data_IF_273665970417
#
_entry.id   IF_273665970417
#
_cell.length_a   1.000
_cell.length_b   1.000
_cell.length_c   1.000
_cell.angle_alpha   90.00
_cell.angle_beta   90.00
_cell.angle_gamma   90.00
#
_symmetry.space_group_name_H-M   'P 1'
#
loop_
_entity.id
_entity.type
_entity.pdbx_description
1 polymer ?
#
# COMPACT_ATOMS: atom_id res chain seq x y z
N UNK A 1 -8.53 -4.38 25.20
CA UNK A 1 -8.40 -3.44 23.77
C UNK A 1 -10.03 -3.80 23.33
N UNK A 2 -10.50 -2.42 22.90
CA UNK A 2 -12.05 -2.00 22.55
C UNK A 2 -12.01 -3.38 21.88
N UNK A 3 -13.01 -3.83 21.04
CA UNK A 3 -13.39 -4.57 20.12
C UNK A 3 -14.03 -3.41 18.89
N UNK A 4 -13.93 -2.19 19.10
CA UNK A 4 -14.30 -1.38 17.76
C UNK A 4 -12.34 -0.80 17.35
N UNK A 5 -11.49 -1.13 18.38
CA UNK A 5 -10.10 -0.30 17.97
C UNK A 5 -9.58 -1.81 16.91
N UNK A 6 -9.81 -3.16 17.69
CA UNK A 6 -9.85 -4.69 17.13
C UNK A 6 -10.09 -4.84 15.44
N UNK A 7 -11.28 -4.00 14.77
CA UNK A 7 -11.57 -4.32 13.83
C UNK A 7 -10.94 -3.05 12.72
N UNK A 8 -10.94 -2.14 13.58
CA UNK A 8 -10.12 -1.04 12.70
C UNK A 8 -8.60 -1.53 12.05
N UNK A 9 -7.96 -2.09 12.99
CA UNK A 9 -6.18 -2.98 12.84
C UNK A 9 -6.40 -4.18 12.04
N UNK A 10 -7.54 -4.88 12.00
CA UNK A 10 -8.12 -6.09 11.15
C UNK A 10 -8.09 -4.86 9.77
N UNK A 11 -8.83 -3.93 9.42
CA UNK A 11 -8.52 -2.83 8.15
C UNK A 11 -7.77 -2.71 7.47
N UNK A 12 -7.14 -2.15 8.70
CA UNK A 12 -5.76 -1.82 7.82
C UNK A 12 -4.91 -2.96 8.10
N UNK A 13 -4.62 -3.83 8.20
CA UNK A 13 -3.83 -5.16 7.73
C UNK A 13 -4.22 -5.30 6.25
N UNK A 14 -5.49 -5.16 6.17
CA UNK A 14 -6.36 -5.85 4.92
C UNK A 14 -5.99 -4.93 4.07
N UNK A 15 -5.71 -3.85 4.21
CA UNK A 15 -5.73 -2.33 3.25
C UNK A 15 -3.98 -2.55 3.15
N UNK A 16 -3.44 -3.21 4.15
CA UNK A 16 -2.02 -3.10 3.58
C UNK A 16 -1.48 -3.70 2.79
N UNK A 17 -2.25 -5.68 2.58
CA UNK A 17 -2.14 -6.64 2.09
C UNK A 17 -2.47 -6.21 0.37
N UNK A 18 -3.81 -5.89 0.42
CA UNK A 18 -4.30 -5.21 -0.82
C UNK A 18 -3.35 -3.78 -1.76
N UNK A 19 -2.77 -3.44 -0.94
CA UNK A 19 -1.78 -2.15 -1.19
C UNK A 19 -0.16 -3.02 -1.77
N UNK A 20 0.30 -4.13 -1.24
CA UNK A 20 1.08 -5.16 -1.65
C UNK A 20 0.83 -5.50 -2.80
N UNK A 21 -0.30 -6.34 -2.83
CA UNK A 21 -0.69 -6.96 -4.23
C UNK A 21 -0.85 -5.98 -5.22
N UNK A 22 -1.51 -5.19 -5.39
CA UNK A 22 -1.30 -3.63 -6.30
C UNK A 22 0.09 -3.40 -6.73
N UNK A 23 0.82 -3.35 -5.68
CA UNK A 23 2.08 -2.79 -6.37
C UNK A 23 3.20 -4.09 -6.51
N UNK A 24 2.77 -5.42 -6.73
CA UNK A 24 3.55 -6.67 -6.75
C UNK A 24 2.97 -6.31 -8.57
N UNK A 25 1.65 -6.27 -9.14
CA UNK A 25 1.09 -6.24 -10.18
C UNK A 25 1.58 -5.47 -10.76
N UNK A 26 1.20 -4.22 -10.35
CA UNK A 26 2.42 -3.21 -11.32
C UNK A 26 4.16 -3.33 -11.76
N UNK A 27 4.66 -4.09 -10.73
CA UNK A 27 6.20 -4.11 -10.88
C UNK A 27 6.19 -5.44 -11.95
N UNK A 28 5.35 -6.45 -11.91
CA UNK A 28 5.37 -7.16 -12.70
C UNK A 28 4.63 -7.08 -14.01
N UNK A 29 3.92 -6.42 -14.20
CA UNK A 29 3.17 -5.32 -15.15
C UNK A 29 4.69 -4.29 -15.58
N UNK A 30 5.51 -3.80 -15.03
CA UNK A 30 6.38 -3.16 -15.65
C UNK A 30 7.22 -3.66 -16.20
N UNK A 31 7.40 -5.51 -15.77
CA UNK A 31 8.93 -5.84 -15.90
C UNK A 31 8.66 -6.75 -17.79
N UNK A 32 7.53 -6.66 -17.66
CA UNK A 32 6.71 -7.76 -18.89
C UNK A 32 6.09 -6.92 -20.19
N UNK A 33 5.57 -5.30 -19.53
CA UNK A 33 5.03 -4.85 -20.97
C UNK A 33 6.27 -3.71 -20.98
N UNK A 34 6.79 -3.31 -22.79
CA UNK A 34 8.14 -2.34 -23.23
C UNK A 34 6.83 -0.96 -23.23
N UNK A 35 5.71 -1.23 -23.33
CA UNK A 35 4.91 0.13 -23.39
C UNK A 35 5.02 0.91 -22.54
N UNK A 36 6.09 2.08 -22.64
CA UNK A 36 5.81 3.31 -21.37
C UNK A 36 4.47 4.42 -21.52
N UNK A 37 3.92 3.92 -21.70
CA UNK A 37 2.46 5.15 -22.03
C UNK A 37 1.45 4.99 -20.72
N UNK A 38 1.29 3.19 -20.43
CA UNK A 38 0.80 2.97 -19.16
C UNK A 38 1.16 3.13 -18.22
N UNK A 39 2.72 3.29 -18.09
CA UNK A 39 3.44 3.10 -16.75
C UNK A 39 2.73 4.68 -15.92
N UNK A 40 3.07 5.71 -16.42
CA UNK A 40 2.72 7.01 -15.69
C UNK A 40 1.15 7.13 -15.19
N UNK A 41 0.38 6.77 -15.66
CA UNK A 41 -1.27 6.10 -15.01
C UNK A 41 -1.24 5.69 -14.31
N UNK A 42 -0.27 4.14 -14.19
CA UNK A 42 -0.31 2.71 -13.58
C UNK A 42 0.17 3.40 -12.22
N UNK A 43 1.27 4.27 -12.07
CA UNK A 43 1.73 4.52 -11.34
C UNK A 43 0.89 5.84 -10.00
N UNK A 44 0.44 6.88 -10.97
CA UNK A 44 -0.25 7.44 -10.91
C UNK A 44 -1.72 6.99 -10.14
N UNK A 45 -2.26 6.22 -10.06
CA UNK A 45 -3.27 5.78 -9.99
C UNK A 45 -3.01 4.86 -8.48
N UNK A 46 -1.71 4.16 -8.70
CA UNK A 46 -0.97 3.43 -7.10
C UNK A 46 -0.87 4.91 -6.25
N UNK A 47 -0.65 5.60 -6.08
CA UNK A 47 0.08 7.27 -5.83
C UNK A 47 -1.41 7.86 -5.01
N UNK A 48 -2.46 7.55 -5.83
CA UNK A 48 -3.64 8.26 -5.53
C UNK A 48 -4.48 7.55 -4.43
N UNK A 49 -4.35 6.37 -4.44
CA UNK A 49 -4.52 5.20 -3.77
C UNK A 49 -4.38 4.77 -2.67
N UNK A 50 -2.65 4.76 -2.65
CA UNK A 50 -1.94 5.19 -1.49
C UNK A 50 -2.58 6.42 -0.13
N UNK A 51 -2.37 7.37 -0.68
CA UNK A 51 -2.95 8.39 -0.57
C UNK A 51 -4.53 8.99 0.22
N UNK A 52 -5.37 8.19 -0.30
CA UNK A 52 -6.62 8.22 0.02
C UNK A 52 -6.61 7.00 1.21
N UNK A 53 -5.72 6.12 1.38
CA UNK A 53 -5.96 5.28 2.12
C UNK A 53 -5.24 5.39 3.60
N UNK A 54 -4.20 6.51 3.54
CA UNK A 54 -3.82 7.40 4.27
C UNK A 54 -5.19 8.14 4.73
N UNK A 55 -5.71 8.61 4.21
CA UNK A 55 -6.37 9.68 4.58
C UNK A 55 -7.47 9.43 5.11
N UNK A 56 -7.49 7.80 4.81
CA UNK A 56 -8.95 6.88 5.50
C UNK A 56 -8.44 6.64 6.96
N UNK A 57 -7.13 6.08 6.87
CA UNK A 57 -6.70 6.03 8.48
C UNK A 57 -6.63 6.56 9.49
N UNK A 58 -6.23 8.04 8.82
CA UNK A 58 -6.04 8.92 9.95
C UNK A 58 -7.04 9.32 10.24
N UNK A 59 -8.91 9.59 9.26
CA UNK A 59 -9.56 9.84 9.61
C UNK A 59 -10.70 8.95 10.70
N UNK A 60 -10.12 7.29 10.81
CA UNK A 60 -10.56 6.63 11.58
C UNK A 60 -9.47 6.85 12.89
N UNK A 61 -8.70 7.74 13.07
CA UNK A 61 -8.00 7.59 14.41
C UNK A 61 -6.30 7.41 14.63
N UNK A 62 -6.00 6.44 13.55
CA UNK A 62 -5.01 5.94 13.66
C UNK A 62 -3.51 6.75 13.59
N UNK A 63 -2.69 6.50 14.46
CA UNK A 63 -1.56 7.80 14.88
C UNK A 63 -0.93 7.18 13.21
N UNK A 64 -0.27 8.67 13.54
CA UNK A 64 0.48 8.83 11.83
C UNK A 64 1.90 7.47 12.10
N UNK A 65 2.33 7.45 13.40
CA UNK A 65 3.26 6.95 13.51
C UNK A 65 3.14 5.28 13.09
N UNK A 66 2.16 4.66 13.35
CA UNK A 66 1.76 3.24 12.47
C UNK A 66 1.52 3.54 11.23
N UNK A 67 1.21 4.66 11.04
CA UNK A 67 0.49 4.22 9.14
C UNK A 67 2.05 4.19 8.76
N UNK A 68 3.51 5.22 8.95
CA UNK A 68 4.55 5.52 8.55
C UNK A 68 5.47 4.00 8.93
N UNK A 69 5.24 3.44 10.26
CA UNK A 69 5.83 1.88 10.65
C UNK A 69 5.74 1.44 9.30
N UNK A 70 3.78 1.09 9.01
CA UNK A 70 3.59 -0.16 8.34
C UNK A 70 3.95 0.54 6.78
N UNK A 71 4.15 1.89 6.44
CA UNK A 71 4.49 2.05 5.34
C UNK A 71 6.01 1.85 5.03
N UNK A 72 6.72 1.94 5.69
CA UNK A 72 8.64 1.77 6.10
C UNK A 72 8.74 -0.25 5.43
N UNK A 73 7.53 -0.83 6.18
CA UNK A 73 7.49 -2.14 6.45
C UNK A 73 6.92 -2.73 4.55
N UNK A 74 5.87 -2.48 4.25
CA UNK A 74 5.84 -2.43 2.80
C UNK A 74 6.84 -2.41 2.04
N UNK A 75 7.20 -1.05 1.92
CA UNK A 75 8.27 -1.05 1.01
C UNK A 75 9.76 -1.67 1.13
N UNK A 76 9.80 -2.45 2.41
CA UNK A 76 10.95 -3.34 2.96
C UNK A 76 10.60 -4.70 2.25
N UNK A 77 9.46 -4.93 2.54
CA UNK A 77 8.67 -6.69 1.47
C UNK A 77 9.04 -6.30 0.25
N UNK A 78 8.33 -5.16 -0.23
CA UNK A 78 8.69 -4.86 -2.08
C UNK A 78 9.72 -5.14 -2.37
N UNK A 79 10.54 -4.43 -1.93
CA UNK A 79 12.29 -4.25 -1.94
C UNK A 79 12.67 -5.66 -1.78
N UNK A 80 12.85 -6.29 -0.65
CA UNK A 80 13.13 -7.90 -0.35
C UNK A 80 12.41 -8.74 -2.07
N UNK A 81 11.44 -8.56 -2.33
CA UNK A 81 11.01 -9.82 -2.90
C UNK A 81 11.58 -8.95 -4.45
N UNK A 82 11.49 -7.62 -4.72
CA UNK A 82 12.53 -7.47 -5.86
C UNK A 82 14.00 -7.93 -6.47
N UNK A 83 14.28 -7.84 -4.95
CA UNK A 83 16.25 -8.34 -5.08
C UNK A 83 15.87 -9.75 -4.54
N UNK A 84 15.01 -10.58 -4.56
CA UNK A 84 14.92 -11.98 -4.42
C UNK A 84 14.90 -13.06 -5.54
#
# INVERSE_FOLDING_TARGET
>A
MNDNNRSLYLNMILGSIGLLLIGFSIFEYLILVEITTGYILTLLGFIITVHYIYHLEKKAGISNKLIWIRAIILILIMFSIYYS
#
